data_IF_273589061646
#
_entry.id   IF_273589061646
#
_cell.length_a   1.000
_cell.length_b   1.000
_cell.length_c   1.000
_cell.angle_alpha   90.00
_cell.angle_beta   90.00
_cell.angle_gamma   90.00
#
_symmetry.space_group_name_H-M   'P 1'
#
loop_
_entity.id
_entity.type
_entity.pdbx_description
1 polymer ?
#
# COMPACT_ATOMS: atom_id res chain seq x y z
N UNK A 1 -71.99 -37.95 -4.01
CA UNK A 1 -71.28 -38.39 -2.70
C UNK A 1 -69.92 -38.18 -2.78
N UNK A 2 -69.00 -37.05 -2.61
CA UNK A 2 -67.52 -37.29 -2.49
C UNK A 2 -66.80 -37.32 -1.35
N UNK A 3 -65.93 -37.44 -1.03
CA UNK A 3 -65.01 -37.91 -0.01
C UNK A 3 -64.21 -36.66 0.36
N UNK A 4 -63.98 -36.20 0.84
CA UNK A 4 -62.38 -34.95 0.50
C UNK A 4 -61.43 -36.17 1.35
N UNK A 5 -60.38 -36.08 0.57
CA UNK A 5 -58.90 -36.66 0.87
C UNK A 5 -58.29 -35.73 2.19
N UNK A 6 -58.17 -36.24 3.24
CA UNK A 6 -57.55 -35.40 4.01
C UNK A 6 -55.73 -35.57 3.65
N UNK A 7 -55.16 -34.30 3.86
CA UNK A 7 -54.08 -34.35 3.56
C UNK A 7 -53.18 -34.08 4.85
N UNK A 8 -52.22 -35.09 4.69
CA UNK A 8 -51.22 -34.82 6.23
C UNK A 8 -49.93 -34.14 5.77
N UNK A 9 -50.07 -32.51 6.42
CA UNK A 9 -48.97 -31.86 6.50
C UNK A 9 -47.63 -32.55 7.60
N UNK A 10 -46.70 -32.90 6.96
CA UNK A 10 -45.40 -33.33 7.32
C UNK A 10 -44.61 -31.69 7.82
N UNK A 11 -44.36 -31.87 9.10
CA UNK A 11 -43.62 -30.30 9.60
C UNK A 11 -42.07 -31.46 9.56
N UNK A 12 -41.54 -30.74 9.23
CA UNK A 12 -39.76 -30.71 8.85
C UNK A 12 -39.31 -29.62 9.47
N UNK A 13 -38.94 -29.95 10.83
CA UNK A 13 -37.79 -29.35 11.71
C UNK A 13 -36.52 -29.54 11.14
N UNK A 14 -36.63 -27.99 10.53
CA UNK A 14 -35.10 -27.59 9.86
C UNK A 14 -34.19 -27.50 11.16
N UNK A 15 -33.24 -28.73 11.17
CA UNK A 15 -32.13 -28.16 12.20
C UNK A 15 -31.13 -27.14 11.67
N UNK A 16 -31.22 -26.50 12.16
CA UNK A 16 -30.22 -25.61 12.21
C UNK A 16 -28.88 -25.52 12.28
N UNK A 17 -27.84 -25.86 11.96
CA UNK A 17 -26.20 -26.48 12.29
C UNK A 17 -25.85 -24.77 12.38
N UNK A 18 -25.79 -24.57 13.43
CA UNK A 18 -24.83 -22.98 13.88
C UNK A 18 -23.34 -23.61 14.02
N UNK A 19 -22.67 -22.72 12.39
CA UNK A 19 -21.50 -23.17 12.56
C UNK A 19 -20.69 -22.26 14.05
N UNK A 20 -20.24 -22.92 14.74
CA UNK A 20 -19.31 -22.12 15.77
C UNK A 20 -17.91 -21.62 15.36
N UNK A 21 -17.45 -20.85 14.35
CA UNK A 21 -16.53 -20.13 14.19
C UNK A 21 -15.60 -20.20 15.69
N UNK A 22 -14.82 -20.60 15.73
CA UNK A 22 -13.88 -20.56 16.77
C UNK A 22 -12.86 -19.17 16.52
N UNK A 23 -13.19 -18.27 16.92
CA UNK A 23 -12.53 -17.46 17.48
C UNK A 23 -11.25 -17.74 17.65
N UNK A 24 -9.96 -17.73 17.14
CA UNK A 24 -8.47 -17.97 17.66
C UNK A 24 -8.10 -16.37 17.85
N UNK A 25 -8.14 -16.79 19.23
CA UNK A 25 -7.81 -15.32 19.91
C UNK A 25 -5.94 -15.01 20.22
N UNK A 26 -5.19 -15.69 19.17
CA UNK A 26 -4.25 -15.52 18.98
C UNK A 26 -3.46 -15.37 17.11
N UNK A 27 -4.62 -14.57 16.69
CA UNK A 27 -4.33 -14.25 15.35
C UNK A 27 -4.40 -12.50 15.90
N UNK A 28 -3.56 -12.18 16.30
CA UNK A 28 -3.00 -10.58 16.04
C UNK A 28 -2.89 -9.74 14.98
N UNK A 29 -4.45 -9.28 14.49
CA UNK A 29 -4.85 -8.82 13.13
C UNK A 29 -3.85 -7.86 13.09
N UNK A 30 -3.48 -8.36 11.54
CA UNK A 30 -2.69 -7.47 11.08
C UNK A 30 -2.86 -6.38 10.42
N UNK A 31 -2.43 -5.02 11.46
CA UNK A 31 -2.79 -3.57 11.51
C UNK A 31 -2.02 -2.69 10.89
N UNK A 32 -2.11 -1.97 10.11
CA UNK A 32 -1.89 -1.18 9.07
C UNK A 32 -1.57 0.25 9.76
N UNK A 33 -0.54 1.32 10.02
CA UNK A 33 -0.74 2.84 9.93
C UNK A 33 -0.95 3.51 9.22
N UNK A 34 -1.67 3.97 9.09
CA UNK A 34 -1.72 5.48 7.75
C UNK A 34 -0.78 6.36 8.49
N UNK A 35 0.07 7.17 7.42
CA UNK A 35 0.64 8.32 7.43
C UNK A 35 0.02 9.60 6.56
N UNK A 36 -0.32 10.26 7.87
CA UNK A 36 -1.25 11.36 6.90
C UNK A 36 -2.57 10.70 6.31
N UNK A 37 -2.93 11.84 5.45
CA UNK A 37 -3.87 12.00 4.37
C UNK A 37 -3.23 10.99 2.74
N UNK A 38 -3.88 10.44 1.99
CA UNK A 38 -3.62 10.58 0.71
C UNK A 38 -3.68 12.05 0.00
N UNK A 39 -2.75 11.82 -0.89
CA UNK A 39 -2.55 13.03 -1.61
C UNK A 39 -2.25 12.65 -3.33
N UNK A 40 -2.46 13.54 -3.84
CA UNK A 40 -2.83 13.41 -5.35
C UNK A 40 -1.78 14.50 -6.06
N UNK A 41 -1.04 14.22 -7.10
CA UNK A 41 -0.39 14.99 -7.85
C UNK A 41 -1.44 15.45 -8.99
N UNK A 42 -2.42 16.47 -9.02
CA UNK A 42 -3.11 16.71 -10.25
C UNK A 42 -2.56 17.06 -11.70
N UNK A 43 -1.23 16.86 -11.93
CA UNK A 43 -0.68 17.10 -12.96
C UNK A 43 -0.33 16.05 -13.61
N UNK A 44 0.22 14.69 -13.08
CA UNK A 44 0.57 14.02 -13.64
C UNK A 44 -0.42 12.66 -13.48
N UNK A 45 -1.78 13.26 -12.80
CA UNK A 45 -2.68 12.50 -12.17
C UNK A 45 -2.64 11.17 -12.00
N UNK A 46 -2.02 10.76 -10.64
CA UNK A 46 -1.73 10.19 -9.73
C UNK A 46 -1.94 10.39 -8.32
N UNK A 47 -2.41 9.34 -7.15
CA UNK A 47 -2.42 9.77 -6.03
C UNK A 47 -1.74 8.72 -5.45
N UNK A 48 -1.23 9.06 -4.01
CA UNK A 48 -0.33 8.24 -3.12
C UNK A 48 -1.02 8.02 -1.55
N UNK A 49 -0.96 6.70 -1.13
CA UNK A 49 -1.40 6.86 0.05
C UNK A 49 -0.22 6.12 0.67
N UNK A 50 0.14 5.89 1.93
CA UNK A 50 1.39 5.70 2.68
C UNK A 50 0.71 5.07 4.08
N UNK A 51 0.95 3.62 4.22
CA UNK A 51 1.01 3.29 5.55
C UNK A 51 2.56 2.42 6.05
N UNK A 52 2.48 1.96 7.29
CA UNK A 52 3.48 1.58 7.76
C UNK A 52 2.97 -0.09 9.19
N UNK A 53 3.71 -0.92 9.00
CA UNK A 53 3.52 -2.12 10.30
C UNK A 53 4.31 -2.78 10.17
N UNK A 54 4.37 -4.02 11.10
CA UNK A 54 5.46 -4.75 11.59
C UNK A 54 6.59 -4.64 10.15
N UNK A 55 8.31 -4.97 10.07
CA UNK A 55 9.04 -5.58 9.52
C UNK A 55 8.65 -6.70 9.05
N UNK A 56 8.20 -6.79 7.24
CA UNK A 56 8.21 -8.26 6.30
C UNK A 56 9.48 -8.72 5.87
N UNK A 57 9.29 -10.07 5.80
CA UNK A 57 10.37 -11.14 5.30
C UNK A 57 10.06 -10.76 3.62
N UNK A 58 11.06 -11.01 2.85
CA UNK A 58 11.29 -10.59 1.46
C UNK A 58 12.20 -11.30 0.60
N UNK A 59 11.40 -11.79 -0.49
CA UNK A 59 12.18 -12.89 -1.52
C UNK A 59 11.99 -11.84 -2.85
N UNK A 60 13.44 -12.10 -3.39
CA UNK A 60 14.84 -12.50 -2.92
C UNK A 60 15.33 -12.02 -1.29
N UNK A 61 16.17 -12.76 -1.00
CA UNK A 61 16.16 -12.15 0.53
C UNK A 61 17.75 -10.96 -0.55
N UNK A 62 18.06 -9.87 0.76
CA UNK A 62 19.18 -8.93 0.87
C UNK A 62 18.81 -7.61 -0.17
N UNK A 63 17.59 -7.83 -1.04
CA UNK A 63 16.62 -6.83 -1.15
C UNK A 63 17.08 -5.39 -0.27
N UNK A 64 16.05 -5.83 0.64
CA UNK A 64 16.11 -4.69 1.81
C UNK A 64 17.00 -5.10 3.59
N UNK A 65 16.67 -4.29 4.46
CA UNK A 65 16.62 -4.92 5.56
C UNK A 65 15.65 -6.16 6.41
N UNK A 66 16.64 -6.85 6.72
CA UNK A 66 15.58 -7.92 7.51
C UNK A 66 15.18 -7.57 8.34
N UNK A 67 13.29 -8.71 8.74
CA UNK A 67 12.91 -7.96 9.97
C UNK A 67 13.45 -7.61 11.19
N UNK A 68 14.54 -8.01 11.82
CA UNK A 68 15.54 -8.28 12.98
C UNK A 68 15.89 -7.38 12.96
N UNK A 69 16.26 -6.93 11.82
CA UNK A 69 17.17 -5.44 11.89
C UNK A 69 16.49 -3.82 11.51
N UNK A 70 15.11 -3.90 10.92
CA UNK A 70 14.15 -2.67 10.92
C UNK A 70 13.10 -3.11 12.35
N UNK A 71 12.59 -1.57 12.31
CA UNK A 71 11.30 -1.63 13.47
C UNK A 71 10.30 -1.44 12.61
N UNK A 72 10.07 -0.96 11.36
CA UNK A 72 8.83 -1.03 10.56
C UNK A 72 8.69 -1.30 8.93
N UNK A 73 8.47 -2.03 8.44
CA UNK A 73 7.72 -1.95 7.00
C UNK A 73 7.14 -0.70 6.60
N UNK A 74 7.20 0.18 5.43
CA UNK A 74 6.71 1.23 5.02
C UNK A 74 6.46 0.91 3.80
N UNK A 75 5.18 1.44 2.85
CA UNK A 75 4.47 1.22 2.02
C UNK A 75 3.85 2.35 1.43
N UNK A 76 3.75 2.58 0.06
CA UNK A 76 3.28 3.26 -0.61
C UNK A 76 2.44 2.43 -1.59
N UNK A 77 1.11 2.67 -1.88
CA UNK A 77 0.16 2.69 -2.81
C UNK A 77 0.42 3.65 -3.79
N UNK A 78 0.76 3.71 -5.09
CA UNK A 78 0.79 4.77 -6.07
C UNK A 78 -0.43 4.31 -7.42
N UNK A 79 -1.37 4.96 -7.13
CA UNK A 79 -2.23 4.50 -8.66
C UNK A 79 -2.83 5.74 -9.22
N UNK A 80 -2.68 5.88 -10.48
CA UNK A 80 -3.42 6.66 -11.95
C UNK A 80 -4.36 7.14 -11.02
N UNK A 81 -5.15 8.22 -11.11
CA UNK A 81 -6.24 9.20 -11.40
C UNK A 81 -6.72 9.43 -12.57
N UNK A 82 -8.17 9.64 -12.68
CA UNK A 82 -9.01 10.64 -13.86
C UNK A 82 -7.60 11.96 -14.19
N UNK A 83 -7.88 11.46 -15.40
CA UNK A 83 -6.68 12.23 -16.43
C UNK A 83 -5.61 12.13 -16.61
N UNK A 84 -5.01 10.64 -16.35
CA UNK A 84 -3.90 9.92 -16.75
C UNK A 84 -3.86 9.96 -18.09
N UNK A 85 -3.06 10.25 -18.70
CA UNK A 85 -2.65 10.52 -20.28
C UNK A 85 -1.60 9.34 -20.61
N UNK A 86 -1.05 8.81 -19.93
CA UNK A 86 0.31 7.77 -19.89
C UNK A 86 -0.11 6.28 -20.23
N UNK A 87 -1.48 6.42 -20.16
CA UNK A 87 -2.16 4.92 -20.93
C UNK A 87 -2.24 4.09 -19.42
N UNK A 88 -2.49 4.56 -18.21
CA UNK A 88 -2.97 3.53 -17.12
C UNK A 88 -4.53 4.38 -16.68
N UNK A 89 -5.04 3.16 -16.78
CA UNK A 89 -6.46 3.76 -16.05
C UNK A 89 -6.75 3.91 -15.09
N UNK A 90 -8.01 4.41 -14.22
CA UNK A 90 -8.23 5.04 -13.14
C UNK A 90 -7.80 3.93 -12.39
N UNK A 91 -7.11 4.05 -11.20
CA UNK A 91 -7.03 2.91 -10.28
C UNK A 91 -5.95 2.07 -10.55
N UNK A 92 -5.29 2.22 -11.38
CA UNK A 92 -4.19 1.16 -12.00
C UNK A 92 -3.07 1.41 -11.45
N UNK A 93 -2.27 0.41 -10.98
CA UNK A 93 -0.79 0.71 -10.30
C UNK A 93 -0.21 1.03 -11.20
N UNK A 94 0.76 2.03 -10.64
CA UNK A 94 1.95 3.02 -11.68
C UNK A 94 3.62 1.91 -11.44
N UNK A 95 3.68 1.05 -12.68
CA UNK A 95 5.00 0.60 -12.49
C UNK A 95 6.11 1.03 -12.55
N UNK A 96 7.61 0.53 -12.57
CA UNK A 96 8.94 1.16 -12.90
C UNK A 96 9.33 2.40 -12.04
N UNK A 97 8.48 3.58 -11.12
CA UNK A 97 8.64 3.89 -10.64
C UNK A 97 9.75 4.13 -9.64
N UNK A 98 10.77 4.83 -9.64
CA UNK A 98 12.26 4.86 -8.47
C UNK A 98 11.27 5.92 -7.53
N UNK A 99 10.84 5.72 -6.38
CA UNK A 99 10.70 6.16 -4.87
C UNK A 99 11.55 6.71 -4.21
N UNK A 100 12.77 7.52 -4.00
CA UNK A 100 13.19 7.84 -2.86
C UNK A 100 12.92 8.71 -1.58
N UNK A 101 12.75 8.22 -0.68
CA UNK A 101 12.17 8.78 0.84
C UNK A 101 13.61 9.78 1.41
N UNK A 102 12.89 10.35 2.15
CA UNK A 102 13.99 10.79 3.75
C UNK A 102 13.03 11.28 4.60
N UNK A 103 12.89 10.41 5.65
CA UNK A 103 12.63 10.91 7.10
C UNK A 103 13.87 12.18 8.11
N UNK A 104 13.22 12.97 8.49
CA UNK A 104 13.53 14.04 8.98
C UNK A 104 13.18 14.34 10.70
N UNK A 105 13.86 13.40 11.63
CA UNK A 105 13.44 13.50 12.87
C UNK A 105 12.90 15.01 13.56
N UNK A 106 11.84 15.66 14.02
CA UNK A 106 11.52 16.95 14.47
C UNK A 106 12.48 16.75 16.06
N UNK A 107 13.06 18.32 16.12
CA UNK A 107 13.64 18.49 17.43
C UNK A 107 15.44 17.73 17.16
N UNK A 108 15.60 17.55 15.97
CA UNK A 108 16.95 16.94 15.78
C UNK A 108 17.26 15.57 15.91
N UNK A 109 18.50 15.05 15.32
CA UNK A 109 18.62 13.61 15.04
C UNK A 109 20.43 13.79 15.13
N UNK A 110 21.21 13.27 16.10
CA UNK A 110 22.58 13.34 15.66
C UNK A 110 22.85 12.28 14.14
N UNK A 111 22.34 11.35 14.06
CA UNK A 111 22.36 10.30 13.30
C UNK A 111 21.94 10.76 11.79
N UNK A 112 21.70 12.62 11.72
CA UNK A 112 20.91 12.68 10.81
C UNK A 112 19.82 12.03 10.01
N UNK A 113 19.21 12.54 9.21
CA UNK A 113 18.00 11.83 8.64
C UNK A 113 17.63 10.66 7.98
N UNK A 114 17.05 9.70 8.10
CA UNK A 114 17.11 8.29 7.22
C UNK A 114 16.33 8.75 6.02
N UNK A 115 17.60 8.11 5.38
CA UNK A 115 16.75 8.34 3.60
C UNK A 115 17.10 6.54 2.45
N UNK A 116 16.45 6.57 1.54
CA UNK A 116 16.10 4.97 1.23
C UNK A 116 15.60 5.32 -0.12
N UNK A 117 15.36 4.51 -0.88
CA UNK A 117 14.50 4.00 -2.45
C UNK A 117 13.54 2.90 -1.35
N UNK A 118 12.51 2.84 -2.27
CA UNK A 118 11.83 1.89 -2.11
C UNK A 118 12.03 0.97 -3.38
N UNK A 119 11.37 -0.41 -2.96
CA UNK A 119 11.67 -1.46 -4.18
C UNK A 119 10.11 -1.78 -4.60
N UNK A 120 9.93 -1.78 -5.85
CA UNK A 120 8.24 -2.54 -6.30
C UNK A 120 8.14 -3.77 -5.79
N UNK A 121 7.19 -4.63 -5.05
CA UNK A 121 6.96 -5.63 -4.31
C UNK A 121 5.68 -5.88 -4.63
N UNK A 122 5.26 -7.36 -4.28
CA UNK A 122 3.76 -7.54 -4.33
C UNK A 122 3.67 -8.37 -3.16
N UNK A 123 1.98 -7.95 -2.64
CA UNK A 123 1.52 -8.83 -1.73
C UNK A 123 0.16 -9.48 -1.73
N UNK A 124 -0.78 -9.55 -1.07
CA UNK A 124 -1.93 -10.59 -0.69
C UNK A 124 -2.90 -9.57 -1.83
N UNK A 125 -2.38 -8.25 -1.51
CA UNK A 125 -3.36 -7.10 -2.22
C UNK A 125 -3.29 -6.46 -3.15
N UNK A 126 -2.15 -6.62 -3.64
CA UNK A 126 -1.64 -6.40 -4.95
C UNK A 126 -0.30 -5.74 -4.93
N UNK A 127 0.00 -4.98 -5.90
CA UNK A 127 1.81 -4.76 -5.93
C UNK A 127 1.83 -2.90 -5.68
N UNK A 128 2.76 -3.16 -4.84
CA UNK A 128 3.10 -1.53 -4.22
C UNK A 128 4.66 -1.26 -4.07
N UNK A 129 5.32 0.10 -3.54
CA UNK A 129 6.52 -0.03 -2.90
C UNK A 129 6.71 0.44 -1.66
N UNK A 130 7.58 -0.61 -1.64
CA UNK A 130 7.73 0.15 0.26
C UNK A 130 8.84 -0.40 0.36
N UNK A 131 9.50 -0.56 1.67
CA UNK A 131 10.78 -1.03 2.47
C UNK A 131 10.63 -1.33 4.11
N UNK A 132 11.65 -2.30 4.73
CA UNK A 132 11.93 -2.25 5.87
C UNK A 132 12.49 -1.04 6.49
N UNK A 133 12.42 -0.48 7.23
CA UNK A 133 13.17 0.75 7.51
C UNK A 133 13.20 0.75 9.20
N UNK A 134 14.67 1.22 9.62
CA UNK A 134 15.33 1.26 10.74
C UNK A 134 15.22 2.82 11.17
N UNK A 135 14.25 2.77 12.03
CA UNK A 135 13.85 3.97 12.90
C UNK A 135 14.90 4.18 13.85
N UNK A 136 14.51 5.92 14.20
CA UNK A 136 15.83 6.55 15.22
C UNK A 136 14.92 6.86 16.29
N UNK A 137 14.06 6.08 16.48
CA UNK A 137 13.68 6.15 18.13
C UNK A 137 12.30 6.79 17.98
N UNK A 138 11.21 6.86 19.06
CA UNK A 138 10.09 7.78 19.23
C UNK A 138 10.61 9.05 18.66
N UNK A 139 9.41 9.84 17.88
CA UNK A 139 9.52 11.12 18.02
C UNK A 139 8.56 11.13 16.35
N UNK A 140 8.36 12.71 16.25
CA UNK A 140 7.86 13.33 14.91
C UNK A 140 8.79 13.25 13.67
N UNK A 141 8.39 12.85 12.36
CA UNK A 141 9.00 12.48 11.36
C UNK A 141 8.37 13.42 10.21
N UNK A 142 9.30 14.24 9.97
CA UNK A 142 9.04 15.00 8.51
C UNK A 142 9.39 14.08 7.14
N UNK A 143 8.23 14.00 6.46
CA UNK A 143 8.71 12.34 5.70
C UNK A 143 8.65 13.57 4.06
N UNK A 144 10.06 13.46 3.61
CA UNK A 144 9.77 14.04 1.98
C UNK A 144 10.10 12.62 1.24
N UNK A 145 8.94 12.54 0.29
CA UNK A 145 8.80 11.43 -0.98
C UNK A 145 9.27 12.31 -2.35
N UNK A 146 10.42 11.62 -3.27
CA UNK A 146 10.17 11.92 -4.32
C UNK A 146 9.94 10.89 -5.57
N UNK A 147 8.58 11.00 -6.20
CA UNK A 147 8.32 10.42 -7.34
C UNK A 147 8.85 10.34 -8.93
N UNK A 148 9.83 9.82 -9.23
CA UNK A 148 10.15 9.46 -10.48
C UNK A 148 9.76 8.87 -11.12
N UNK A 149 9.28 9.43 -12.66
CA UNK A 149 8.70 8.75 -13.63
C UNK A 149 9.31 7.28 -13.55
N UNK A 150 7.89 6.27 -14.25
CA UNK A 150 9.05 4.92 -15.05
C UNK A 150 9.79 4.92 -15.48
N UNK A 151 10.74 4.69 -15.10
CA UNK A 151 11.99 4.47 -15.94
C UNK A 151 12.17 2.93 -16.62
N UNK A 152 12.40 3.01 -18.06
CA UNK A 152 12.31 1.79 -19.04
C UNK A 152 11.22 1.29 -19.30
N UNK A 153 10.42 1.96 -19.17
CA UNK A 153 8.95 1.70 -19.21
C UNK A 153 8.45 2.63 -20.85
N UNK A 154 8.07 1.99 -21.71
CA UNK A 154 8.04 2.82 -22.82
C UNK A 154 6.35 3.08 -23.31
N UNK A 155 6.15 4.20 -24.16
CA UNK A 155 4.87 4.53 -24.49
C UNK A 155 4.71 4.59 -25.80
N UNK A 156 3.57 4.42 -26.63
CA UNK A 156 2.99 4.27 -27.55
C UNK A 156 3.27 5.38 -28.22
N UNK A 157 3.65 5.93 -29.31
CA UNK A 157 3.80 7.66 -29.55
C UNK A 157 3.23 7.75 -30.90
N UNK A 158 2.46 7.05 -32.14
CA UNK A 158 2.15 6.42 -33.02
C UNK A 158 0.55 7.09 -32.89
N UNK A 159 -0.08 7.58 -34.29
CA UNK A 159 -1.46 7.77 -34.69
C UNK A 159 -2.46 7.62 -34.63
N UNK A 160 -2.05 5.70 -34.11
CA UNK A 160 -3.13 4.71 -34.15
C UNK A 160 -3.18 4.24 -32.77
N UNK A 161 -2.13 4.33 -32.17
CA UNK A 161 -2.21 3.28 -30.79
C UNK A 161 -1.44 3.73 -29.62
N UNK A 162 -0.84 5.39 -30.27
CA UNK A 162 0.02 6.00 -29.09
C UNK A 162 -1.06 7.12 -28.09
N UNK A 163 -0.70 6.66 -26.74
CA UNK A 163 -0.89 7.56 -25.87
C UNK A 163 -0.52 9.18 -25.89
N UNK A 164 -1.74 9.86 -25.50
CA UNK A 164 -1.44 11.55 -25.52
C UNK A 164 -0.34 11.94 -24.54
N UNK A 165 -0.58 11.46 -23.63
CA UNK A 165 0.63 11.98 -22.38
C UNK A 165 2.03 11.89 -23.03
N UNK A 166 3.24 12.51 -21.59
CA UNK A 166 4.19 11.81 -21.87
C UNK A 166 4.14 12.00 -20.21
N UNK A 167 5.75 11.19 -19.69
CA UNK A 167 5.93 11.04 -18.47
C UNK A 167 6.80 12.45 -18.20
N UNK A 168 6.70 12.99 -17.09
CA UNK A 168 7.20 14.08 -15.98
C UNK A 168 8.95 13.95 -16.13
N UNK A 169 9.23 14.61 -15.93
CA UNK A 169 10.71 14.93 -16.17
C UNK A 169 11.87 15.25 -15.09
N UNK A 170 11.08 16.03 -13.72
CA UNK A 170 11.44 16.49 -12.45
C UNK A 170 10.61 15.57 -11.70
N UNK A 171 10.99 14.55 -10.31
CA UNK A 171 10.51 14.10 -9.84
C UNK A 171 9.16 14.64 -9.11
N UNK A 172 8.09 14.32 -8.80
CA UNK A 172 7.36 15.11 -8.04
C UNK A 172 7.43 14.82 -6.33
N UNK A 173 7.35 15.67 -5.67
CA UNK A 173 7.76 15.90 -4.65
C UNK A 173 6.44 16.11 -3.46
N UNK A 174 6.03 15.20 -2.46
CA UNK A 174 5.28 15.33 -1.69
C UNK A 174 5.85 15.17 -0.36
N UNK A 175 4.92 15.86 0.74
CA UNK A 175 5.46 15.42 2.11
C UNK A 175 3.97 15.35 3.16
N UNK A 176 4.94 14.27 4.11
CA UNK A 176 3.78 14.04 5.03
C UNK A 176 4.77 14.80 6.61
N UNK A 177 3.80 14.16 7.56
CA UNK A 177 4.47 13.89 8.95
C UNK A 177 3.73 12.82 9.38
N UNK A 178 4.43 12.43 10.33
CA UNK A 178 3.67 11.10 11.21
C UNK A 178 4.32 11.24 12.54
N UNK A 179 3.66 10.54 13.46
CA UNK A 179 4.34 10.21 15.10
C UNK A 179 4.55 8.76 15.31
N UNK A 180 5.85 8.53 15.26
CA UNK A 180 6.13 7.52 15.41
C UNK A 180 6.08 6.72 16.63
N UNK A 181 5.92 5.79 17.23
CA UNK A 181 6.22 5.23 18.72
C UNK A 181 6.78 3.81 18.48
N UNK A 182 7.94 3.23 19.24
CA UNK A 182 8.05 1.99 18.80
C UNK A 182 7.50 0.95 19.21
N UNK A 183 6.95 0.15 18.84
CA UNK A 183 6.39 -0.93 18.53
C UNK A 183 6.75 -2.18 19.07
N UNK A 184 6.30 -3.41 20.13
CA UNK A 184 6.27 -4.90 19.49
C UNK A 184 5.68 -5.55 19.03
N UNK A 185 6.28 -6.02 17.67
CA UNK A 185 5.24 -6.49 16.85
C UNK A 185 5.14 -8.10 17.24
#
# INVERSE_FOLDING_TARGET
MFIPKKIKSLLAVGAAAFSLFAFNPNALAFQEYPIGDELEDTVNHFKVALVYFHPVPMEPQGMMLSPDQADIHIETDIHATEGNECGFGVGEWIPYMRVEYKFTKRGGDPQGPITGTFMPMSADDGPHYGANVKMHGAGTYDCEFKFYAPEGYGLHTDPDTGVPGRFWKKPVVMKWTFNYTPRKW
#
